data_IF_122115172946
#
_entry.id   IF_122115172946
#
_cell.length_a   1.000
_cell.length_b   1.000
_cell.length_c   1.000
_cell.angle_alpha   90.00
_cell.angle_beta   90.00
_cell.angle_gamma   90.00
#
_symmetry.space_group_name_H-M   'P 1'
#
loop_
_entity.id
_entity.type
_entity.pdbx_description
1 polymer ?
#
# COMPACT_ATOMS: atom_id res chain seq x y z
N UNK A 1 -34.42 -26.03 -73.88
CA UNK A 1 -33.93 -24.73 -74.60
C UNK A 1 -34.97 -23.89 -74.44
N UNK A 2 -34.45 -22.65 -73.71
CA UNK A 2 -33.31 -21.81 -73.68
C UNK A 2 -33.04 -20.76 -72.47
N UNK A 3 -31.94 -21.08 -71.90
CA UNK A 3 -30.26 -20.56 -71.54
C UNK A 3 -31.02 -18.96 -71.33
N UNK A 4 -30.82 -18.70 -69.61
CA UNK A 4 -30.09 -17.73 -69.23
C UNK A 4 -30.31 -17.85 -67.58
N UNK A 5 -28.57 -18.13 -67.16
CA UNK A 5 -27.87 -17.71 -66.59
C UNK A 5 -28.46 -16.42 -65.95
N UNK A 6 -29.02 -16.66 -64.89
CA UNK A 6 -28.58 -15.24 -63.46
C UNK A 6 -27.71 -16.10 -62.45
N UNK A 7 -26.34 -15.99 -62.72
CA UNK A 7 -25.45 -16.90 -61.90
C UNK A 7 -24.78 -15.91 -60.74
N UNK A 8 -24.97 -16.36 -59.55
CA UNK A 8 -24.22 -16.05 -58.17
C UNK A 8 -24.16 -14.68 -58.11
N UNK A 9 -25.07 -13.49 -57.40
CA UNK A 9 -24.72 -12.63 -56.81
C UNK A 9 -24.65 -12.55 -55.28
N UNK A 10 -23.77 -13.46 -55.05
CA UNK A 10 -23.29 -13.88 -53.71
C UNK A 10 -22.23 -14.54 -53.39
N UNK A 11 -21.60 -13.83 -52.50
CA UNK A 11 -20.04 -13.90 -52.35
C UNK A 11 -18.65 -13.26 -53.36
N UNK A 12 -17.98 -12.76 -53.20
CA UNK A 12 -17.14 -12.26 -52.16
C UNK A 12 -16.45 -11.08 -51.81
N UNK A 13 -16.77 -9.80 -51.71
CA UNK A 13 -16.76 -8.77 -51.04
C UNK A 13 -17.22 -8.07 -50.17
N UNK A 14 -17.53 -8.54 -48.76
CA UNK A 14 -17.79 -8.00 -47.88
C UNK A 14 -16.70 -8.47 -46.53
N UNK A 15 -16.10 -6.99 -46.70
CA UNK A 15 -14.98 -6.76 -45.17
C UNK A 15 -15.75 -7.87 -43.95
N UNK A 16 -15.72 -8.57 -43.24
CA UNK A 16 -15.85 -9.10 -42.23
C UNK A 16 -15.80 -7.49 -40.84
N UNK A 17 -16.81 -6.76 -40.78
CA UNK A 17 -16.90 -5.63 -40.11
C UNK A 17 -16.48 -6.51 -38.74
N UNK A 18 -15.98 -6.67 -38.10
CA UNK A 18 -16.21 -6.77 -36.29
C UNK A 18 -16.56 -5.73 -36.12
N UNK A 19 -17.54 -5.92 -35.31
CA UNK A 19 -18.40 -5.25 -34.18
C UNK A 19 -17.90 -5.09 -32.71
N UNK A 20 -16.66 -4.43 -32.96
CA UNK A 20 -16.49 -4.49 -31.01
C UNK A 20 -17.86 -3.97 -30.69
N UNK A 21 -18.57 -4.60 -29.53
CA UNK A 21 -19.24 -4.63 -28.81
C UNK A 21 -19.30 -3.48 -27.82
N UNK A 22 -19.96 -2.31 -27.86
CA UNK A 22 -19.86 -0.95 -27.07
C UNK A 22 -19.72 -1.92 -25.28
N UNK A 23 -18.78 -1.43 -24.79
CA UNK A 23 -18.83 -1.63 -23.08
C UNK A 23 -20.32 -2.11 -22.56
N UNK A 24 -20.94 -2.94 -22.05
CA UNK A 24 -21.82 -3.51 -21.84
C UNK A 24 -22.18 -3.06 -20.60
N UNK A 25 -21.77 -1.99 -20.13
CA UNK A 25 -22.33 -1.28 -18.79
C UNK A 25 -21.14 -0.61 -18.40
N UNK A 26 -20.62 1.04 -18.25
CA UNK A 26 -20.24 1.42 -17.17
C UNK A 26 -20.32 1.53 -15.76
N UNK A 27 -20.70 0.77 -15.13
CA UNK A 27 -20.19 0.78 -14.09
C UNK A 27 -19.80 1.72 -12.59
N UNK A 28 -20.50 2.47 -12.52
CA UNK A 28 -20.14 3.77 -11.60
C UNK A 28 -20.06 3.26 -9.99
N UNK A 29 -18.56 2.87 -9.61
CA UNK A 29 -18.16 2.92 -8.23
C UNK A 29 -17.98 3.93 -7.86
N UNK A 30 -18.82 3.82 -6.82
CA UNK A 30 -18.39 5.41 -5.53
C UNK A 30 -17.81 4.82 -4.51
N UNK A 31 -16.99 5.22 -4.54
CA UNK A 31 -15.87 4.99 -3.19
C UNK A 31 -15.60 5.82 -2.32
N UNK A 32 -16.34 5.74 -1.38
CA UNK A 32 -16.35 6.83 -0.16
C UNK A 32 -15.10 6.39 1.01
N UNK A 33 -14.56 7.02 1.72
CA UNK A 33 -13.80 6.40 2.49
C UNK A 33 -12.85 7.96 3.25
N UNK A 34 -13.10 7.81 4.60
CA UNK A 34 -12.42 8.35 5.88
C UNK A 34 -10.96 8.31 5.90
N UNK A 35 -10.22 9.13 5.24
CA UNK A 35 -9.00 9.39 5.39
C UNK A 35 -8.74 10.20 6.51
N UNK A 36 -8.01 9.61 7.77
CA UNK A 36 -7.97 10.25 8.68
C UNK A 36 -6.06 9.71 9.93
N UNK A 37 -5.54 10.96 9.95
CA UNK A 37 -4.27 10.43 10.64
C UNK A 37 -4.83 9.78 12.15
N UNK A 38 -4.05 8.15 12.06
CA UNK A 38 -4.08 8.00 13.33
C UNK A 38 -2.50 7.77 14.15
N UNK A 39 -2.33 8.70 15.17
CA UNK A 39 -0.91 8.57 15.89
C UNK A 39 -1.50 7.67 16.88
N UNK A 40 -0.40 6.33 17.00
CA UNK A 40 -0.60 5.85 18.58
C UNK A 40 -0.44 6.98 20.01
N UNK A 41 -0.63 5.98 20.67
CA UNK A 41 -0.40 6.73 22.16
C UNK A 41 0.80 6.06 22.75
N UNK A 42 0.98 6.73 23.17
CA UNK A 42 2.41 5.98 24.81
C UNK A 42 1.50 5.61 25.77
N UNK A 43 1.14 4.71 25.76
CA UNK A 43 0.62 3.56 27.28
C UNK A 43 0.95 4.43 28.53
N UNK A 44 -0.06 4.96 29.34
CA UNK A 44 -0.31 5.60 30.40
C UNK A 44 1.15 5.17 31.24
N UNK A 45 1.51 4.04 31.44
CA UNK A 45 2.86 3.21 32.13
C UNK A 45 3.89 3.66 31.66
N UNK A 46 4.15 4.35 30.84
CA UNK A 46 5.40 4.46 29.43
C UNK A 46 5.56 6.27 29.17
N UNK A 47 4.37 6.79 29.69
CA UNK A 47 4.17 8.16 29.31
C UNK A 47 5.98 9.08 29.98
N UNK A 48 6.40 8.45 31.20
CA UNK A 48 7.18 9.16 32.29
C UNK A 48 8.03 8.12 32.40
N UNK A 49 9.05 7.68 31.58
CA UNK A 49 10.15 6.68 31.81
C UNK A 49 11.36 7.47 31.78
N UNK A 50 12.17 7.06 32.85
CA UNK A 50 13.45 7.43 33.90
C UNK A 50 13.74 5.96 33.16
N UNK A 51 15.12 6.17 32.00
CA UNK A 51 16.12 4.92 31.69
C UNK A 51 17.41 5.21 32.33
N UNK A 52 17.74 4.27 33.89
CA UNK A 52 18.87 4.37 34.24
C UNK A 52 20.31 4.11 33.52
N UNK A 53 21.02 4.80 33.38
CA UNK A 53 21.97 4.27 32.39
C UNK A 53 23.33 3.25 33.34
N UNK A 54 23.17 3.60 34.28
CA UNK A 54 23.93 3.05 35.39
C UNK A 54 25.43 4.01 35.50
N UNK A 55 26.52 3.69 36.18
CA UNK A 55 27.41 4.13 36.95
C UNK A 55 28.63 3.60 36.20
N UNK A 56 29.80 4.58 35.23
CA UNK A 56 30.46 4.29 34.39
C UNK A 56 31.73 4.79 34.77
N UNK A 57 32.70 3.99 34.72
CA UNK A 57 34.18 4.53 35.57
C UNK A 57 34.81 5.84 34.33
N UNK A 58 34.91 6.58 34.59
CA UNK A 58 35.77 8.21 33.43
C UNK A 58 37.08 7.41 32.37
N UNK A 59 37.70 6.68 33.36
CA UNK A 59 38.73 5.62 32.76
C UNK A 59 38.23 5.14 31.62
N UNK A 60 37.47 4.77 31.30
CA UNK A 60 36.67 4.05 30.21
C UNK A 60 36.05 5.42 28.75
N UNK A 61 36.33 6.54 29.27
CA UNK A 61 35.47 7.26 28.42
C UNK A 61 36.79 8.77 28.08
N UNK A 62 37.97 8.29 27.77
CA UNK A 62 38.83 9.11 27.76
C UNK A 62 39.28 9.61 26.71
N UNK A 63 38.65 9.17 25.12
CA UNK A 63 38.72 9.76 24.17
C UNK A 63 37.41 9.60 23.17
N UNK A 64 37.28 10.89 22.37
CA UNK A 64 35.85 11.38 21.36
C UNK A 64 35.67 10.19 21.05
N UNK A 65 34.50 9.58 21.22
CA UNK A 65 34.30 8.27 20.91
C UNK A 65 33.93 7.51 21.58
N UNK A 66 34.62 7.23 22.52
CA UNK A 66 34.46 6.06 23.97
C UNK A 66 33.24 6.21 23.64
N UNK A 67 32.60 4.75 24.48
CA UNK A 67 31.10 4.81 24.74
C UNK A 67 30.88 3.23 25.57
N UNK A 68 29.60 3.70 26.23
CA UNK A 68 29.38 2.80 27.47
C UNK A 68 28.79 1.41 27.33
N UNK A 69 28.41 0.30 27.78
CA UNK A 69 27.32 -0.64 27.36
C UNK A 69 26.21 -0.24 26.77
N UNK A 70 25.76 -0.54 25.87
CA UNK A 70 24.43 -0.43 25.38
C UNK A 70 23.02 -0.63 26.78
N UNK A 71 22.12 0.05 26.91
CA UNK A 71 21.32 -0.09 27.66
C UNK A 71 20.23 -0.24 27.16
N UNK A 72 19.33 -1.59 26.57
CA UNK A 72 18.37 -1.74 26.20
C UNK A 72 16.92 -1.29 26.58
N UNK A 73 16.02 -0.50 25.99
CA UNK A 73 14.80 0.02 26.32
C UNK A 73 13.20 0.01 25.53
N UNK A 74 12.47 0.11 26.27
CA UNK A 74 11.34 0.13 25.22
C UNK A 74 10.27 0.54 25.83
N UNK A 75 9.56 0.97 24.62
CA UNK A 75 8.06 2.18 25.01
C UNK A 75 6.93 1.02 24.16
N UNK A 76 5.74 0.84 24.78
CA UNK A 76 4.97 0.68 24.32
C UNK A 76 3.82 1.55 23.99
N UNK A 77 3.38 1.27 22.65
CA UNK A 77 2.64 1.84 22.00
C UNK A 77 1.45 1.31 22.38
N UNK A 78 0.35 1.97 22.51
CA UNK A 78 -1.30 2.14 22.23
C UNK A 78 -2.37 2.46 21.47
N UNK A 79 -3.44 1.74 20.86
CA UNK A 79 -4.09 2.22 20.17
C UNK A 79 -4.02 2.62 18.33
N UNK A 80 -2.61 1.75 17.90
CA UNK A 80 -1.86 1.90 17.01
C UNK A 80 -2.84 1.58 15.74
N UNK A 81 -3.37 2.36 14.26
CA UNK A 81 -3.76 2.03 13.09
C UNK A 81 -3.79 0.58 12.86
N UNK A 82 -4.46 0.02 12.06
CA UNK A 82 -4.11 -1.17 11.51
C UNK A 82 -3.36 -0.83 10.07
N UNK A 83 -1.98 -1.33 9.80
CA UNK A 83 -1.27 -0.46 9.24
C UNK A 83 -0.24 0.32 8.96
N UNK A 84 -0.21 0.51 9.96
CA UNK A 84 1.20 1.80 10.72
C UNK A 84 2.29 1.49 11.24
N UNK A 85 2.33 0.02 11.00
CA UNK A 85 4.04 -0.61 11.39
C UNK A 85 4.99 -0.93 9.78
N UNK A 86 5.80 -0.15 10.17
CA UNK A 86 7.18 -0.75 9.70
C UNK A 86 8.34 -0.24 10.14
#
# INVERSE_FOLDING_TARGET
>A
MRRVLFSCFCGLLWSSIGWAADPLGTININLHGNVVDFSCTVNTADIDKTVDLGRWPTTQLLNAGDTTALVPFSLRLEGCPPGSVA
#
